data_IF_246356169336
#
_entry.id   IF_246356169336
#
_cell.length_a   1.000
_cell.length_b   1.000
_cell.length_c   1.000
_cell.angle_alpha   90.00
_cell.angle_beta   90.00
_cell.angle_gamma   90.00
#
_symmetry.space_group_name_H-M   'P 1'
#
loop_
_entity.id
_entity.type
_entity.pdbx_description
1 polymer ?
#
# COMPACT_ATOMS: atom_id res chain seq x y z
N UNK A 1 -26.95 -45.78 -43.35
CA UNK A 1 -26.19 -46.57 -42.39
C UNK A 1 -26.57 -47.87 -42.77
N UNK A 2 -25.81 -48.73 -42.12
CA UNK A 2 -26.08 -50.44 -42.02
C UNK A 2 -27.27 -50.94 -41.45
N UNK A 3 -28.26 -51.64 -41.36
CA UNK A 3 -29.11 -51.78 -40.73
C UNK A 3 -28.64 -52.17 -38.95
N UNK A 4 -28.20 -53.19 -39.04
CA UNK A 4 -27.18 -53.89 -38.14
C UNK A 4 -26.48 -52.88 -37.01
N UNK A 5 -26.43 -51.60 -37.29
CA UNK A 5 -25.42 -50.65 -36.81
C UNK A 5 -26.67 -50.22 -35.59
N UNK A 6 -27.74 -49.72 -36.10
CA UNK A 6 -28.98 -49.22 -35.73
C UNK A 6 -29.40 -49.92 -34.14
N UNK A 7 -29.69 -51.07 -34.94
CA UNK A 7 -30.26 -52.10 -33.79
C UNK A 7 -29.20 -52.11 -32.35
N UNK A 8 -27.78 -52.06 -32.75
CA UNK A 8 -27.07 -52.30 -31.70
C UNK A 8 -27.23 -51.08 -30.97
N UNK A 9 -27.37 -49.84 -31.16
CA UNK A 9 -27.21 -48.73 -30.87
C UNK A 9 -28.84 -48.62 -29.28
N UNK A 10 -30.33 -49.25 -30.35
CA UNK A 10 -31.45 -48.98 -29.57
C UNK A 10 -31.38 -50.27 -27.52
N UNK A 11 -30.07 -50.86 -27.66
CA UNK A 11 -29.90 -52.26 -27.08
C UNK A 11 -28.77 -51.69 -25.50
N UNK A 12 -28.56 -50.15 -25.65
CA UNK A 12 -27.49 -49.85 -24.93
C UNK A 12 -28.37 -48.79 -23.73
N UNK A 13 -27.95 -49.00 -22.48
CA UNK A 13 -27.77 -48.46 -21.68
C UNK A 13 -28.46 -46.71 -21.90
N UNK A 14 -29.19 -45.62 -21.30
CA UNK A 14 -29.13 -44.23 -21.84
C UNK A 14 -27.86 -43.46 -21.80
N UNK A 15 -26.97 -43.70 -20.98
CA UNK A 15 -26.19 -43.21 -20.51
C UNK A 15 -24.51 -43.35 -21.54
N UNK A 16 -24.80 -44.42 -21.41
CA UNK A 16 -24.01 -45.86 -22.95
C UNK A 16 -24.18 -45.36 -24.23
N UNK A 17 -25.24 -44.88 -24.57
CA UNK A 17 -26.00 -44.79 -25.91
C UNK A 17 -25.82 -43.03 -26.01
N UNK A 18 -26.14 -42.31 -25.16
CA UNK A 18 -25.42 -40.65 -24.84
C UNK A 18 -23.75 -40.74 -25.43
N UNK A 19 -23.06 -41.68 -24.22
CA UNK A 19 -21.48 -40.87 -24.54
C UNK A 19 -20.88 -41.46 -26.02
N UNK A 20 -21.46 -42.75 -26.24
CA UNK A 20 -21.29 -43.32 -27.94
C UNK A 20 -21.88 -42.45 -29.10
N UNK A 21 -22.97 -41.48 -28.99
CA UNK A 21 -23.18 -40.90 -30.02
C UNK A 21 -22.50 -39.39 -29.80
N UNK A 22 -22.21 -39.09 -28.65
CA UNK A 22 -21.24 -38.05 -28.58
C UNK A 22 -19.73 -38.26 -29.27
N UNK A 23 -18.97 -39.04 -28.49
CA UNK A 23 -17.49 -39.86 -29.64
C UNK A 23 -18.28 -39.52 -30.73
N UNK A 24 -19.28 -40.43 -31.31
CA UNK A 24 -19.32 -40.72 -33.19
C UNK A 24 -19.66 -38.86 -33.53
N UNK A 25 -20.30 -38.10 -33.03
CA UNK A 25 -20.46 -36.73 -33.62
C UNK A 25 -19.53 -36.14 -33.31
N UNK A 26 -18.02 -36.07 -32.45
CA UNK A 26 -16.87 -35.27 -31.99
C UNK A 26 -16.62 -35.71 -33.54
N UNK A 27 -16.20 -37.59 -33.23
CA UNK A 27 -14.66 -37.88 -34.35
C UNK A 27 -15.22 -37.41 -35.59
N UNK A 28 -16.62 -37.43 -36.48
CA UNK A 28 -16.71 -37.85 -37.26
C UNK A 28 -17.28 -36.73 -38.21
N UNK A 29 -17.55 -35.64 -37.52
CA UNK A 29 -17.83 -33.90 -38.32
C UNK A 29 -16.56 -32.86 -37.59
N UNK A 30 -15.58 -32.87 -38.77
CA UNK A 30 -14.46 -31.98 -38.76
C UNK A 30 -15.21 -30.44 -37.86
N UNK A 31 -14.71 -29.57 -37.01
CA UNK A 31 -15.37 -28.68 -36.76
C UNK A 31 -16.65 -28.69 -36.32
N UNK A 32 -17.25 -29.99 -35.43
CA UNK A 32 -18.01 -29.55 -34.84
C UNK A 32 -17.85 -29.47 -33.19
N UNK A 33 -17.11 -29.53 -33.07
CA UNK A 33 -16.19 -29.21 -31.41
C UNK A 33 -16.89 -27.91 -31.04
N UNK A 34 -16.64 -27.03 -31.95
CA UNK A 34 -17.10 -25.22 -31.67
C UNK A 34 -18.43 -25.10 -31.15
N UNK A 35 -19.35 -26.45 -31.78
CA UNK A 35 -20.78 -25.84 -31.19
C UNK A 35 -21.09 -26.67 -29.64
N UNK A 36 -20.14 -27.62 -29.06
CA UNK A 36 -20.29 -28.16 -28.13
C UNK A 36 -19.18 -26.76 -26.89
N UNK A 37 -18.79 -26.13 -27.44
CA UNK A 37 -18.37 -24.94 -26.62
C UNK A 37 -19.09 -24.39 -25.36
N UNK A 38 -19.08 -24.87 -24.62
CA UNK A 38 -19.69 -24.42 -23.02
C UNK A 38 -19.64 -23.00 -22.52
N UNK A 39 -20.80 -21.99 -23.15
CA UNK A 39 -20.62 -20.61 -22.84
C UNK A 39 -20.28 -20.36 -21.25
N UNK A 40 -18.70 -19.91 -21.34
CA UNK A 40 -18.07 -19.43 -20.54
C UNK A 40 -18.39 -17.83 -19.50
N UNK A 41 -18.85 -16.89 -20.51
CA UNK A 41 -18.98 -15.53 -20.08
C UNK A 41 -19.76 -15.54 -18.69
N UNK A 42 -20.74 -16.20 -18.24
CA UNK A 42 -21.15 -16.21 -16.69
C UNK A 42 -19.80 -17.02 -15.46
N UNK A 43 -18.88 -17.62 -15.78
CA UNK A 43 -18.42 -18.45 -15.08
C UNK A 43 -17.69 -17.53 -13.93
N UNK A 44 -17.78 -17.53 -12.86
CA UNK A 44 -17.02 -16.89 -11.60
C UNK A 44 -15.99 -17.78 -11.38
N UNK A 45 -14.43 -17.44 -11.36
CA UNK A 45 -13.51 -18.24 -11.12
C UNK A 45 -13.35 -18.13 -9.14
N UNK A 46 -12.86 -19.22 -8.50
CA UNK A 46 -12.46 -18.44 -7.17
C UNK A 46 -11.50 -17.16 -6.77
N UNK A 47 -10.43 -16.65 -7.89
CA UNK A 47 -10.36 -15.66 -7.54
C UNK A 47 -11.13 -14.81 -7.44
N UNK A 48 -12.04 -14.61 -8.79
CA UNK A 48 -13.04 -13.17 -8.87
C UNK A 48 -13.70 -13.01 -7.30
N UNK A 49 -14.40 -14.11 -6.77
CA UNK A 49 -15.21 -14.68 -5.79
C UNK A 49 -14.16 -14.00 -5.14
N UNK A 50 -12.58 -14.15 -4.55
CA UNK A 50 -12.17 -13.60 -3.54
C UNK A 50 -11.92 -11.79 -3.68
N UNK A 51 -11.52 -11.53 -5.17
CA UNK A 51 -11.88 -10.32 -5.27
C UNK A 51 -13.08 -9.52 -4.74
N UNK A 52 -14.50 -10.08 -5.24
CA UNK A 52 -15.70 -9.53 -4.69
C UNK A 52 -15.55 -9.62 -3.29
N UNK A 53 -15.05 -10.03 -2.36
CA UNK A 53 -15.48 -10.28 -1.33
C UNK A 53 -14.68 -10.13 -0.21
N UNK A 54 -13.37 -9.89 -0.92
CA UNK A 54 -12.32 -9.46 0.26
C UNK A 54 -12.20 -8.09 0.88
N UNK A 55 -12.06 -8.28 2.49
CA UNK A 55 -11.93 -7.53 3.52
C UNK A 55 -10.29 -6.84 4.24
N UNK A 56 -10.17 -5.89 4.03
CA UNK A 56 -8.64 -5.13 4.51
C UNK A 56 -8.21 -5.95 5.69
N UNK A 57 -9.06 -5.72 6.67
CA UNK A 57 -9.27 -6.40 7.95
C UNK A 57 -10.71 -7.20 8.60
N UNK A 58 -10.26 -8.30 8.81
CA UNK A 58 -11.93 -8.87 9.47
C UNK A 58 -11.64 -8.61 10.72
N UNK A 59 -12.86 -8.64 11.70
CA UNK A 59 -13.33 -8.05 12.24
C UNK A 59 -13.50 -9.13 13.12
N UNK A 60 -12.92 -9.71 14.37
CA UNK A 60 -13.12 -10.90 15.23
C UNK A 60 -14.24 -11.54 14.99
N UNK A 61 -15.34 -10.74 15.50
CA UNK A 61 -16.37 -10.71 15.74
C UNK A 61 -17.29 -11.04 14.84
N UNK A 62 -17.33 -10.63 13.32
CA UNK A 62 -17.56 -10.93 11.95
C UNK A 62 -17.11 -12.48 11.17
N UNK A 63 -18.27 -13.08 12.09
CA UNK A 63 -18.36 -14.69 10.96
C UNK A 63 -18.73 -14.28 10.07
N UNK A 64 -18.25 -14.89 8.67
CA UNK A 64 -19.20 -15.07 7.53
C UNK A 64 -20.30 -15.76 7.27
N UNK A 65 -20.56 -15.07 6.99
CA UNK A 65 -22.35 -15.28 6.30
C UNK A 65 -22.60 -16.45 5.45
N UNK A 66 -21.60 -15.99 4.06
CA UNK A 66 -21.72 -16.75 3.16
C UNK A 66 -20.53 -17.58 2.70
N UNK A 67 -20.78 -18.60 1.65
CA UNK A 67 -19.61 -19.54 1.47
C UNK A 67 -18.65 -18.74 0.83
N UNK A 68 -19.00 -17.43 0.22
CA UNK A 68 -17.58 -17.09 -0.23
C UNK A 68 -16.90 -16.18 0.16
N UNK A 69 -18.09 -15.04 1.39
CA UNK A 69 -17.11 -14.40 2.50
C UNK A 69 -16.14 -15.70 3.61
N UNK A 70 -16.33 -16.79 3.53
CA UNK A 70 -15.74 -17.82 4.05
C UNK A 70 -14.42 -18.59 3.35
N UNK A 71 -14.42 -18.63 1.70
CA UNK A 71 -13.54 -18.12 1.27
C UNK A 71 -11.93 -17.09 1.40
N UNK A 72 -13.01 -15.87 1.41
CA UNK A 72 -12.03 -14.81 1.59
C UNK A 72 -11.39 -14.93 3.04
N UNK A 73 -12.33 -15.14 4.23
CA UNK A 73 -11.60 -15.29 5.38
C UNK A 73 -10.32 -16.40 5.45
N UNK A 74 -10.47 -17.77 5.16
CA UNK A 74 -9.71 -18.94 4.73
C UNK A 74 -8.46 -18.16 4.01
N UNK A 75 -8.84 -17.46 2.73
CA UNK A 75 -7.36 -16.72 2.42
C UNK A 75 -6.81 -15.74 2.99
N UNK A 76 -7.59 -14.62 3.87
CA UNK A 76 -6.94 -13.87 4.55
C UNK A 76 -6.14 -14.00 5.79
N UNK A 77 -6.36 -15.30 6.53
CA UNK A 77 -5.80 -16.21 7.34
C UNK A 77 -4.60 -16.52 6.85
N UNK A 78 -4.54 -17.12 5.94
CA UNK A 78 -2.92 -17.32 5.28
C UNK A 78 -2.00 -16.14 4.84
N UNK A 79 -2.60 -15.00 4.92
CA UNK A 79 -1.94 -13.71 4.64
C UNK A 79 -1.15 -13.37 5.95
N UNK A 80 0.54 -13.34 5.33
CA UNK A 80 1.66 -12.84 6.45
C UNK A 80 1.42 -11.31 6.75
N UNK A 81 1.02 -10.67 7.71
CA UNK A 81 0.19 -9.61 7.63
C UNK A 81 1.25 -8.56 8.82
N UNK A 82 2.70 -9.04 9.41
CA UNK A 82 3.50 -8.03 9.74
C UNK A 82 4.08 -7.36 9.50
N UNK A 83 4.31 -7.12 8.16
CA UNK A 83 4.87 -6.20 7.72
C UNK A 83 4.21 -5.76 6.52
N UNK A 84 4.12 -4.68 5.84
CA UNK A 84 4.22 -4.07 4.42
C UNK A 84 5.34 -3.55 3.83
N UNK A 85 4.75 -3.91 2.63
CA UNK A 85 5.86 -2.93 1.63
C UNK A 85 5.29 -2.03 0.87
N UNK A 86 5.74 -0.72 1.31
CA UNK A 86 5.67 0.34 -0.23
C UNK A 86 6.49 0.61 -0.89
N UNK A 87 5.87 1.89 -1.41
CA UNK A 87 6.27 2.23 -3.17
C UNK A 87 6.24 3.86 -2.42
N UNK A 88 7.68 4.49 -2.36
CA UNK A 88 8.38 5.68 -2.10
C UNK A 88 8.46 6.52 -3.38
N UNK A 89 7.97 6.12 -4.67
CA UNK A 89 8.01 6.94 -6.30
C UNK A 89 8.36 8.14 -5.99
N UNK A 90 6.66 8.12 -5.22
CA UNK A 90 5.96 9.56 -5.86
C UNK A 90 5.82 10.49 -3.63
N UNK A 91 6.86 9.85 -3.52
CA UNK A 91 7.55 10.55 -1.45
C UNK A 91 6.90 12.16 -1.69
N UNK A 92 8.03 12.72 -2.69
CA UNK A 92 7.31 14.51 -3.09
C UNK A 92 6.11 14.94 -3.00
N UNK A 93 4.98 14.23 -3.65
CA UNK A 93 4.12 14.56 -3.74
C UNK A 93 3.17 13.89 -2.20
N UNK A 94 3.81 13.40 -1.38
CA UNK A 94 3.25 12.65 0.21
C UNK A 94 2.21 11.83 -0.26
N UNK A 95 2.33 11.17 -1.41
CA UNK A 95 1.72 9.66 -1.93
C UNK A 95 2.50 8.90 -1.99
N UNK A 96 2.63 7.96 -0.69
CA UNK A 96 2.73 6.11 -0.29
C UNK A 96 1.98 5.00 -0.83
N UNK A 97 2.12 4.19 -1.48
CA UNK A 97 1.20 3.46 -1.83
C UNK A 97 1.49 2.26 -1.06
N UNK A 98 0.90 1.46 -0.09
CA UNK A 98 1.20 0.49 0.21
C UNK A 98 0.29 -0.64 -0.04
N UNK A 99 1.46 -2.56 0.01
CA UNK A 99 0.51 -3.76 0.05
C UNK A 99 1.17 -4.50 1.15
N UNK A 100 0.49 -5.71 1.44
CA UNK A 100 0.87 -7.15 2.20
C UNK A 100 2.26 -7.47 1.24
N UNK A 101 2.60 -8.83 1.70
CA UNK A 101 3.69 -9.14 1.33
C UNK A 101 3.16 -10.10 0.38
N UNK A 102 3.91 -10.27 -0.79
CA UNK A 102 3.91 -11.56 -1.78
C UNK A 102 5.14 -12.68 -0.87
N UNK A 103 4.51 -13.88 -0.97
CA UNK A 103 4.98 -15.51 -1.10
C UNK A 103 6.59 -14.86 -0.92
N UNK A 104 6.84 -14.87 -2.66
CA UNK A 104 8.39 -14.75 -2.76
C UNK A 104 9.43 -13.62 -2.10
N UNK A 105 8.36 -12.37 -1.79
CA UNK A 105 9.14 -11.67 -1.23
C UNK A 105 9.30 -11.98 0.41
N UNK A 106 8.60 -12.92 1.24
CA UNK A 106 8.92 -13.25 1.98
C UNK A 106 9.46 -13.79 2.61
N UNK A 107 9.87 -14.96 1.60
CA UNK A 107 10.87 -16.35 1.82
C UNK A 107 12.07 -15.30 1.66
N UNK A 108 12.23 -14.15 0.75
CA UNK A 108 13.92 -13.21 0.80
C UNK A 108 13.97 -12.64 2.03
N UNK A 109 12.81 -12.53 2.93
CA UNK A 109 12.93 -11.82 4.00
C UNK A 109 12.84 -9.87 3.86
N UNK A 110 12.52 -9.81 2.65
CA UNK A 110 11.72 -8.50 2.54
C UNK A 110 10.59 -7.41 3.54
N UNK A 111 11.58 -6.62 3.78
CA UNK A 111 10.68 -5.81 5.10
C UNK A 111 10.72 -6.41 5.98
N UNK A 112 11.79 -7.87 6.40
CA UNK A 112 12.11 -7.86 7.89
C UNK A 112 13.98 -8.01 7.75
N UNK A 113 14.44 -8.48 7.03
CA UNK A 113 15.81 -8.33 6.95
C UNK A 113 16.00 -7.41 5.70
N UNK A 114 15.33 -7.14 4.46
CA UNK A 114 15.72 -6.02 3.56
C UNK A 114 14.98 -5.02 3.88
N UNK A 115 15.07 -3.55 3.23
CA UNK A 115 14.29 -2.65 3.14
C UNK A 115 13.07 -3.11 2.71
N UNK A 116 11.90 -2.36 3.16
CA UNK A 116 10.35 -2.54 2.24
C UNK A 116 10.03 -1.95 1.28
N UNK A 117 10.91 -1.12 0.83
CA UNK A 117 10.37 -0.50 -0.48
C UNK A 117 10.31 -1.59 -1.46
N UNK A 118 9.58 -1.43 -2.58
CA UNK A 118 9.23 -2.08 -3.62
C UNK A 118 10.57 -2.01 -4.44
N UNK A 119 11.48 -1.15 -4.50
CA UNK A 119 12.49 -1.33 -5.62
C UNK A 119 14.21 -1.12 -5.05
N UNK A 120 13.96 -1.39 -3.55
CA UNK A 120 15.31 -1.22 -2.86
C UNK A 120 15.53 -2.76 -2.08
N UNK A 121 16.63 -3.27 -2.46
CA UNK A 121 17.37 -4.60 -1.70
C UNK A 121 18.33 -4.35 -0.63
N UNK A 122 18.33 -3.64 -0.35
CA UNK A 122 19.32 -3.10 0.75
C UNK A 122 19.25 -3.68 2.33
N UNK A 123 19.83 -4.57 2.66
CA UNK A 123 19.99 -5.60 3.55
C UNK A 123 20.99 -4.88 4.90
N UNK A 124 20.48 -2.83 5.06
CA UNK A 124 21.32 -2.91 6.04
C UNK A 124 20.82 -3.23 7.28
N UNK A 125 21.84 -3.53 8.61
CA UNK A 125 21.88 -3.58 9.59
C UNK A 125 20.90 -2.85 10.62
N UNK A 126 20.77 -1.19 9.82
CA UNK A 126 19.50 -0.37 10.61
C UNK A 126 18.55 0.07 10.12
N UNK A 127 17.56 -0.95 9.74
CA UNK A 127 16.50 -0.73 9.27
C UNK A 127 15.66 -0.24 10.56
N UNK A 128 14.99 0.80 10.57
CA UNK A 128 13.81 1.37 11.85
C UNK A 128 12.63 0.89 11.36
N UNK A 129 11.47 0.43 12.07
CA UNK A 129 10.35 -0.17 12.10
C UNK A 129 9.74 1.10 12.21
N UNK A 130 8.74 1.60 11.44
CA UNK A 130 7.94 2.94 11.73
C UNK A 130 6.06 2.22 11.51
N UNK A 131 5.48 2.92 12.36
CA UNK A 131 4.31 2.57 12.59
C UNK A 131 3.25 3.90 11.43
N UNK A 132 2.40 3.09 10.42
CA UNK A 132 2.14 4.50 9.64
C UNK A 132 0.21 4.39 9.71
N UNK A 133 0.07 5.20 9.34
CA UNK A 133 -1.68 5.14 9.66
C UNK A 133 -1.86 5.19 7.78
N UNK A 134 -2.26 4.14 7.49
CA UNK A 134 -3.05 3.42 6.70
C UNK A 134 -4.82 3.77 6.09
N UNK A 135 -4.80 4.94 5.21
CA UNK A 135 -6.33 4.81 4.88
C UNK A 135 -6.72 4.20 4.01
N UNK A 136 -7.60 3.89 3.86
CA UNK A 136 -8.46 2.79 2.70
C UNK A 136 -9.56 3.41 2.52
N UNK A 137 -10.42 2.77 1.67
CA UNK A 137 -11.89 3.04 1.04
C UNK A 137 -12.30 1.22 1.05
N UNK A 138 -13.23 0.92 1.58
CA UNK A 138 -14.06 -0.26 1.53
C UNK A 138 -15.60 -0.53 1.66
N UNK A 139 -16.05 -0.62 0.59
CA UNK A 139 -17.90 -0.68 0.10
C UNK A 139 -17.70 0.64 -0.04
N UNK A 140 -16.98 1.88 0.01
CA UNK A 140 -17.82 3.48 0.46
C UNK A 140 -17.42 4.08 1.64
N UNK A 141 -16.78 3.15 2.45
CA UNK A 141 -16.66 3.54 3.73
C UNK A 141 -14.87 4.26 3.63
N UNK A 142 -14.47 5.51 4.08
CA UNK A 142 -13.03 5.53 4.82
C UNK A 142 -12.74 5.33 6.06
N UNK A 143 -11.85 3.83 5.87
CA UNK A 143 -11.13 3.42 7.15
C UNK A 143 -9.73 3.80 7.13
N UNK A 144 -9.38 3.06 8.54
CA UNK A 144 -8.42 3.78 9.00
C UNK A 144 -7.28 2.61 9.47
N UNK A 145 -5.99 2.14 9.45
CA UNK A 145 -5.62 1.08 10.06
C UNK A 145 -4.18 1.64 10.26
N UNK A 146 -3.74 1.06 11.54
CA UNK A 146 -2.08 1.06 11.69
C UNK A 146 -1.12 0.21 11.49
N UNK A 147 -0.64 0.03 10.22
CA UNK A 147 0.44 -0.66 9.44
C UNK A 147 1.73 -0.61 9.93
N UNK A 148 2.49 -1.62 9.77
CA UNK A 148 3.99 -1.03 10.48
C UNK A 148 5.25 -1.63 8.95
N UNK A 149 5.74 -0.61 8.73
CA UNK A 149 6.78 -0.78 7.69
C UNK A 149 8.35 -0.82 8.32
N UNK A 150 9.02 -1.62 7.93
CA UNK A 150 10.73 -2.02 8.14
C UNK A 150 11.53 -1.02 6.78
N UNK A 151 11.89 -0.12 7.48
CA UNK A 151 12.75 0.82 6.26
C UNK A 151 14.66 0.99 6.59
N UNK A 152 15.14 1.25 5.41
CA UNK A 152 16.42 1.64 5.68
C UNK A 152 16.60 3.40 5.96
N UNK A 153 17.83 4.34 6.37
CA UNK A 153 17.65 5.32 6.35
C UNK A 153 16.99 6.11 5.66
N UNK A 154 17.49 5.95 4.00
CA UNK A 154 16.83 6.93 3.21
C UNK A 154 15.91 6.73 2.82
N UNK A 155 15.22 5.73 2.79
CA UNK A 155 13.34 5.66 2.88
C UNK A 155 12.93 5.94 4.04
N UNK A 156 13.13 6.12 4.91
CA UNK A 156 12.69 6.31 6.22
C UNK A 156 12.88 7.89 6.08
N UNK A 157 13.84 8.74 5.55
CA UNK A 157 14.01 10.08 5.27
C UNK A 157 12.93 10.48 4.28
N UNK A 158 13.11 9.50 3.60
CA UNK A 158 11.86 9.91 2.33
C UNK A 158 10.44 9.71 2.37
N UNK A 159 9.86 8.71 3.48
CA UNK A 159 8.49 8.51 4.23
C UNK A 159 8.19 9.65 4.96
N UNK A 160 9.50 10.50 5.34
CA UNK A 160 9.11 11.77 6.40
C UNK A 160 9.50 12.95 5.71
N UNK A 161 9.23 12.97 4.68
CA UNK A 161 10.06 14.11 3.88
C UNK A 161 9.38 15.57 4.04
N UNK A 162 8.27 15.44 4.17
CA UNK A 162 6.90 16.72 4.63
C UNK A 162 6.55 17.16 5.88
N UNK A 163 7.00 15.87 6.24
CA UNK A 163 7.24 16.33 8.23
C UNK A 163 8.54 16.86 8.72
N UNK A 164 10.15 16.99 7.66
CA UNK A 164 10.88 17.51 8.16
C UNK A 164 10.89 18.97 7.64
N UNK A 165 10.38 18.92 6.12
CA UNK A 165 9.94 20.10 6.10
C UNK A 165 8.96 20.85 6.74
N UNK A 166 7.82 20.49 7.48
CA UNK A 166 6.89 20.99 8.21
C UNK A 166 7.40 21.84 9.82
N UNK A 167 8.47 21.05 10.57
CA UNK A 167 9.62 21.59 11.66
C UNK A 167 10.64 22.36 11.35
N UNK A 168 11.35 21.71 10.08
CA UNK A 168 12.56 23.24 9.62
C UNK A 168 12.56 24.20 9.36
N UNK A 169 11.02 24.44 8.43
CA UNK A 169 10.75 25.91 8.15
C UNK A 169 10.53 26.78 9.23
N UNK A 170 9.57 26.28 10.52
CA UNK A 170 9.27 27.23 11.75
C UNK A 170 10.51 27.37 12.14
N UNK A 171 11.22 26.29 12.69
CA UNK A 171 12.45 26.78 13.21
C UNK A 171 13.67 27.59 12.47
N UNK A 172 13.97 27.46 11.27
CA UNK A 172 14.65 28.86 10.80
C UNK A 172 14.07 30.51 10.65
N UNK A 173 12.78 29.99 10.70
CA UNK A 173 11.81 31.25 10.96
C UNK A 173 11.63 32.01 12.19
N UNK A 174 11.71 31.19 13.41
CA UNK A 174 12.12 30.92 14.70
C UNK A 174 13.59 32.01 15.00
N UNK A 175 14.60 30.89 14.44
CA UNK A 175 16.08 31.17 14.62
C UNK A 175 16.44 32.96 13.84
N UNK A 176 15.62 33.37 12.57
CA UNK A 176 16.16 34.56 12.34
C UNK A 176 14.89 35.69 13.25
N UNK A 177 14.19 35.40 13.81
CA UNK A 177 13.22 36.61 14.75
C UNK A 177 14.07 36.29 15.48
N UNK A 178 14.91 35.84 16.39
CA UNK A 178 15.49 35.85 17.08
C UNK A 178 16.69 36.38 17.11
N UNK A 179 17.56 36.41 16.20
CA UNK A 179 18.71 37.34 16.00
C UNK A 179 18.04 38.37 15.13
N UNK A 180 17.23 38.66 14.73
CA UNK A 180 16.92 39.93 14.42
C UNK A 180 16.83 40.73 15.67
N UNK A 181 15.77 40.13 16.49
CA UNK A 181 15.53 40.82 18.03
C UNK A 181 16.71 41.24 18.43
N UNK A 182 17.76 40.03 19.06
CA UNK A 182 19.30 40.52 19.19
C UNK A 182 19.92 41.74 18.80
N UNK A 183 19.91 41.80 17.16
CA UNK A 183 20.32 42.98 16.56
C UNK A 183 19.89 44.25 17.13
N UNK A 184 18.68 44.36 17.31
CA UNK A 184 17.47 45.42 17.20
C UNK A 184 17.88 45.75 19.34
N UNK A 185 18.17 44.76 20.03
CA UNK A 185 18.21 45.62 21.56
C UNK A 185 19.53 45.94 21.47
N UNK A 186 20.91 45.17 20.68
CA UNK A 186 21.93 45.67 20.25
C UNK A 186 22.28 47.39 19.86
N UNK A 187 21.04 47.19 19.05
CA UNK A 187 21.07 48.93 18.76
C UNK A 187 20.63 49.91 18.96
N UNK A 188 19.56 49.36 19.93
CA UNK A 188 19.06 50.58 21.10
C UNK A 188 20.14 50.80 22.08
N UNK A 189 20.82 49.53 22.66
CA UNK A 189 21.64 49.77 23.87
C UNK A 189 22.83 50.43 23.12
N UNK A 190 23.31 50.29 22.06
CA UNK A 190 24.68 51.40 21.68
C UNK A 190 24.02 52.32 21.10
N UNK A 191 22.88 53.02 20.76
CA UNK A 191 22.18 53.96 21.14
C UNK A 191 22.25 55.00 22.20
N UNK A 192 21.71 54.45 22.89
CA UNK A 192 21.25 54.80 24.14
C UNK A 192 23.35 55.14 24.95
N UNK A 193 24.22 54.39 24.44
CA UNK A 193 25.29 54.92 25.23
C UNK A 193 25.93 55.89 24.29
N UNK A 194 25.44 56.18 23.35
CA UNK A 194 25.83 57.09 22.18
C UNK A 194 25.20 57.98 22.49
N UNK A 195 24.04 58.62 22.97
CA UNK A 195 23.67 59.64 23.90
C UNK A 195 23.99 60.01 25.25
N UNK A 196 24.54 59.23 25.84
CA UNK A 196 25.07 58.78 27.13
C UNK A 196 26.46 59.76 26.84
N UNK A 197 27.35 59.31 26.51
CA UNK A 197 28.66 59.56 25.70
C UNK A 197 28.63 61.17 25.49
N UNK A 198 27.37 61.33 23.96
CA UNK A 198 27.21 62.89 23.36
C UNK A 198 27.08 63.70 24.83
N UNK A 199 25.49 63.63 25.93
CA UNK A 199 25.17 64.64 26.58
C UNK A 199 26.82 64.49 27.72
N UNK A 200 27.09 63.90 27.83
CA UNK A 200 28.84 63.88 28.11
C UNK A 200 29.53 65.06 28.07
N UNK A 201 29.58 64.93 26.97
CA UNK A 201 30.80 65.77 26.61
C UNK A 201 30.34 67.27 26.50
N UNK A 202 28.85 67.39 26.17
CA UNK A 202 28.15 69.00 25.94
C UNK A 202 28.70 69.54 27.64
N UNK A 203 28.05 68.30 28.78
CA UNK A 203 28.40 69.36 30.17
C UNK A 203 29.59 69.42 30.46
N UNK A 204 30.77 68.94 29.80
CA UNK A 204 31.92 69.38 29.99
C UNK A 204 32.43 70.10 28.97
N UNK A 205 31.80 71.20 28.33
CA UNK A 205 32.29 72.34 27.39
C UNK A 205 31.75 73.44 28.24
N UNK A 206 30.24 73.50 28.87
CA UNK A 206 29.49 74.23 29.35
C UNK A 206 29.90 75.24 30.64
N UNK A 207 31.13 74.20 31.38
CA UNK A 207 32.37 74.31 32.25
C UNK A 207 33.39 75.53 32.55
N UNK A 208 33.36 76.26 31.27
CA UNK A 208 34.52 77.14 31.49
C UNK A 208 34.08 78.88 30.98
#
# INVERSE_FOLDING_TARGET
MNPGVRNHLLTLAPYELHKKLINNYVLTQQGSTSRLKRDSSRDKTDLDVIRENHKFLWDESSEPSTWEEELAKKYYDKLFKEYCICDLSRYKHNQVAMRWQTESELCKGKGQFICGEKRCEEENNKLRTWEVNFGYVEQGEKKNALVKLRLCPEHSSQLNYKHKKKWEIPLQKNRRNLENKRKQTFFEIWKSLKERTRTRVEIKSTKH
#
